data_IF_040221492610
#
_entry.id   IF_040221492610
#
_cell.length_a   1.000
_cell.length_b   1.000
_cell.length_c   1.000
_cell.angle_alpha   90.00
_cell.angle_beta   90.00
_cell.angle_gamma   90.00
#
_symmetry.space_group_name_H-M   'P 1'
#
loop_
_entity.id
_entity.type
_entity.pdbx_description
1 polymer ?
#
# COMPACT_ATOMS: atom_id res chain seq x y z
N UNK A 1 -33.04 5.82 -0.30
CA UNK A 1 -31.97 5.34 -1.28
C UNK A 1 -31.66 6.82 -1.30
N UNK A 2 -30.52 7.43 -0.32
CA UNK A 2 -30.44 8.54 -1.11
C UNK A 2 -29.10 8.42 -1.96
N UNK A 3 -29.62 9.33 -3.09
CA UNK A 3 -28.14 8.76 -4.17
C UNK A 3 -27.48 10.23 -3.83
N UNK A 4 -26.40 9.76 -3.41
CA UNK A 4 -25.17 10.44 -3.25
C UNK A 4 -24.75 10.02 -4.34
N UNK A 5 -24.94 11.31 -5.51
CA UNK A 5 -24.25 11.34 -6.70
C UNK A 5 -22.73 12.01 -6.46
N UNK A 6 -21.74 11.39 -6.81
CA UNK A 6 -20.22 12.26 -6.23
C UNK A 6 -20.62 13.27 -7.48
N UNK A 7 -19.85 14.02 -6.65
CA UNK A 7 -19.44 15.33 -7.40
C UNK A 7 -17.72 15.08 -7.72
N UNK A 8 -17.34 16.15 -8.16
CA UNK A 8 -15.68 16.88 -7.93
C UNK A 8 -15.55 17.55 -7.10
N UNK A 9 -14.36 17.39 -6.45
CA UNK A 9 -14.39 18.37 -5.23
C UNK A 9 -14.27 20.01 -5.27
N UNK A 10 -13.79 20.29 -6.51
CA UNK A 10 -13.97 21.17 -7.04
C UNK A 10 -12.65 22.18 -6.40
N UNK A 11 -12.58 23.55 -7.18
CA UNK A 11 -11.42 24.22 -6.06
C UNK A 11 -10.23 24.69 -7.19
N UNK A 12 -9.27 25.31 -6.78
CA UNK A 12 -7.71 25.54 -7.35
C UNK A 12 -6.94 24.03 -7.88
N UNK A 13 -6.74 24.09 -9.28
CA UNK A 13 -5.28 22.73 -9.29
C UNK A 13 -4.48 22.49 -7.99
N UNK A 14 -3.84 24.08 -8.32
CA UNK A 14 -2.67 24.01 -7.82
C UNK A 14 -2.84 24.69 -6.64
N UNK A 15 -3.13 23.49 -5.39
CA UNK A 15 -2.55 23.49 -3.44
C UNK A 15 -1.12 23.52 -3.68
N UNK A 16 -0.86 24.23 -2.17
CA UNK A 16 0.21 24.48 -1.59
C UNK A 16 1.00 22.70 -2.01
N UNK A 17 -0.25 21.48 -1.62
CA UNK A 17 0.71 20.32 -1.58
C UNK A 17 1.27 20.02 -3.05
N UNK A 18 0.28 20.59 -4.66
CA UNK A 18 0.78 20.33 -5.83
C UNK A 18 1.82 21.02 -6.14
N UNK A 19 2.12 22.31 -5.50
CA UNK A 19 3.30 23.35 -5.38
C UNK A 19 4.57 22.50 -5.26
N UNK A 20 4.47 21.78 -4.05
CA UNK A 20 5.40 21.23 -2.65
C UNK A 20 5.88 20.13 -3.40
N UNK A 21 5.08 19.25 -4.09
CA UNK A 21 4.96 17.90 -4.80
C UNK A 21 5.19 17.58 -6.13
N UNK A 22 4.71 18.94 -6.59
CA UNK A 22 4.70 18.52 -8.20
C UNK A 22 6.54 19.27 -8.80
N UNK A 23 7.63 20.35 -8.18
CA UNK A 23 8.97 20.20 -8.39
C UNK A 23 9.72 18.55 -8.33
N UNK A 24 9.18 17.58 -7.03
CA UNK A 24 10.18 16.86 -6.68
C UNK A 24 9.60 15.46 -7.71
N UNK A 25 8.19 15.99 -7.65
CA UNK A 25 7.75 14.58 -9.23
C UNK A 25 8.53 14.85 -10.29
N UNK A 26 8.63 15.93 -10.94
CA UNK A 26 9.76 16.35 -11.86
C UNK A 26 11.02 16.21 -11.86
N UNK A 27 11.69 16.28 -10.60
CA UNK A 27 12.68 16.14 -10.58
C UNK A 27 13.14 14.17 -10.35
N UNK A 28 12.20 13.41 -9.94
CA UNK A 28 12.52 12.38 -9.95
C UNK A 28 12.32 11.50 -11.47
N UNK A 29 11.32 12.24 -12.12
CA UNK A 29 11.46 12.12 -13.91
C UNK A 29 12.56 12.71 -14.73
N UNK A 30 13.29 13.08 -14.27
CA UNK A 30 14.71 13.76 -14.67
C UNK A 30 15.45 12.80 -14.35
N UNK A 31 15.59 12.11 -13.44
CA UNK A 31 16.40 11.26 -12.84
C UNK A 31 16.36 9.76 -13.41
N UNK A 32 14.75 9.31 -13.69
CA UNK A 32 13.85 8.17 -13.78
C UNK A 32 14.77 8.40 -15.66
N UNK A 33 14.62 9.41 -16.41
CA UNK A 33 14.83 9.53 -17.56
C UNK A 33 16.57 9.48 -18.10
N UNK A 34 17.58 10.01 -16.64
CA UNK A 34 18.99 9.74 -16.75
C UNK A 34 19.21 7.84 -16.78
N UNK A 35 18.54 7.55 -15.55
CA UNK A 35 18.57 5.79 -15.34
C UNK A 35 18.50 5.25 -16.93
N UNK A 36 17.27 5.90 -17.89
CA UNK A 36 16.85 5.30 -18.54
C UNK A 36 17.76 5.19 -19.82
N UNK A 37 18.45 6.40 -19.66
CA UNK A 37 19.74 6.71 -20.70
C UNK A 37 20.60 6.35 -20.28
N UNK A 38 21.27 6.14 -19.43
CA UNK A 38 23.34 6.28 -19.01
C UNK A 38 23.12 5.19 -18.14
N UNK A 39 22.09 4.25 -17.62
CA UNK A 39 21.78 3.07 -16.87
C UNK A 39 21.64 3.01 -15.50
N UNK A 40 21.97 1.99 -14.83
CA UNK A 40 21.32 1.49 -13.37
C UNK A 40 22.60 2.47 -12.77
N UNK A 41 23.69 1.97 -13.07
CA UNK A 41 25.04 2.66 -12.31
C UNK A 41 25.17 4.00 -11.83
N UNK A 42 24.42 4.97 -12.90
CA UNK A 42 24.69 6.26 -12.99
C UNK A 42 23.47 6.98 -11.99
N UNK A 43 22.86 6.60 -11.17
CA UNK A 43 21.76 7.07 -10.84
C UNK A 43 21.41 5.92 -9.53
N UNK A 44 22.26 4.94 -9.07
CA UNK A 44 22.01 4.48 -8.02
C UNK A 44 23.68 3.20 -7.56
N UNK A 45 23.93 3.30 -6.11
CA UNK A 45 24.99 2.73 -5.95
C UNK A 45 24.70 0.85 -5.60
N UNK A 46 23.85 0.59 -6.90
CA UNK A 46 23.89 -1.21 -6.52
C UNK A 46 24.96 -1.33 -6.91
N UNK A 47 24.95 -3.01 -6.79
CA UNK A 47 26.18 -3.60 -7.15
C UNK A 47 26.24 -5.11 -7.25
N UNK A 48 27.08 -5.90 -7.34
CA UNK A 48 26.86 -7.45 -7.29
C UNK A 48 26.31 -8.09 -5.97
N UNK A 49 26.41 -7.41 -4.95
CA UNK A 49 26.28 -8.33 -3.91
C UNK A 49 24.65 -7.62 -3.31
N UNK A 50 24.47 -6.40 -3.43
CA UNK A 50 23.12 -5.73 -3.33
C UNK A 50 22.23 -5.68 -4.50
N UNK A 51 21.81 -6.33 -5.44
CA UNK A 51 21.40 -5.99 -6.43
C UNK A 51 19.76 -5.73 -6.55
N UNK A 52 19.33 -5.33 -4.95
CA UNK A 52 18.01 -4.71 -4.54
C UNK A 52 18.28 -3.47 -3.62
N UNK A 53 18.14 -2.52 -4.11
CA UNK A 53 18.39 -1.27 -2.96
C UNK A 53 16.93 -0.63 -2.17
N UNK A 54 17.03 0.42 -2.25
CA UNK A 54 16.18 1.27 -1.52
C UNK A 54 14.08 1.08 -2.70
N UNK A 55 15.19 1.17 -4.20
CA UNK A 55 13.64 1.23 -4.99
C UNK A 55 12.92 -0.34 -4.43
N UNK A 56 13.35 -1.32 -4.62
CA UNK A 56 12.65 -2.69 -4.54
C UNK A 56 12.23 -2.44 -2.63
N UNK A 57 13.07 -1.94 -1.78
CA UNK A 57 12.92 -2.11 -0.55
C UNK A 57 11.74 -1.16 -0.08
N UNK A 58 11.70 0.38 -0.14
CA UNK A 58 10.62 0.89 -0.31
C UNK A 58 9.40 1.18 -1.39
N UNK A 59 9.91 1.21 -2.94
CA UNK A 59 8.77 1.80 -3.42
C UNK A 59 7.45 0.63 -3.84
N UNK A 60 8.39 -0.94 -3.93
CA UNK A 60 7.98 -1.89 -4.21
C UNK A 60 7.60 -2.44 -3.38
N UNK A 61 8.04 -2.99 -1.89
CA UNK A 61 7.83 -3.97 -0.81
C UNK A 61 6.81 -2.80 0.07
N UNK A 62 7.48 -1.78 0.11
CA UNK A 62 6.62 -0.98 1.37
C UNK A 62 5.42 -0.23 0.39
N UNK A 63 5.71 0.43 -0.62
CA UNK A 63 4.52 1.17 -1.21
C UNK A 63 3.74 0.31 -2.21
N UNK A 64 3.63 -0.90 -2.63
CA UNK A 64 2.73 -1.80 -2.52
C UNK A 64 1.66 -2.18 -1.50
N UNK A 65 2.35 -2.38 -0.16
CA UNK A 65 1.58 -2.60 0.86
C UNK A 65 1.19 -1.48 1.06
N UNK A 66 1.12 -0.52 1.12
CA UNK A 66 -0.01 1.11 1.37
C UNK A 66 -0.60 1.35 0.23
N UNK A 67 -0.47 0.86 -0.96
CA UNK A 67 -1.71 0.31 -1.51
C UNK A 67 -2.37 -0.84 -1.83
N UNK A 68 -1.98 -1.55 -0.50
CA UNK A 68 -3.37 -2.73 -0.24
C UNK A 68 -4.42 -2.32 0.17
N UNK A 69 -4.83 -0.79 0.30
CA UNK A 69 -6.45 -0.35 1.11
C UNK A 69 -7.54 -0.86 0.78
N UNK A 70 -7.90 -0.35 -0.65
CA UNK A 70 -8.97 -1.13 -1.46
C UNK A 70 -8.72 -2.39 -1.55
N UNK A 71 -7.75 -3.17 -1.27
CA UNK A 71 -7.79 -5.03 -1.41
C UNK A 71 -8.62 -5.44 -0.16
N UNK A 72 -7.65 -4.53 0.88
CA UNK A 72 -8.43 -4.89 2.58
C UNK A 72 -9.42 -4.38 2.60
N UNK A 73 -10.12 -3.07 2.35
CA UNK A 73 -11.46 -3.13 2.58
C UNK A 73 -12.39 -3.71 1.37
N UNK A 74 -12.10 -4.42 0.27
CA UNK A 74 -13.11 -5.64 -0.52
C UNK A 74 -12.96 -6.77 0.33
N UNK A 75 -11.83 -7.49 1.24
CA UNK A 75 -12.48 -8.61 1.80
C UNK A 75 -13.26 -8.11 3.70
N UNK A 76 -13.20 -6.79 3.67
CA UNK A 76 -13.67 -6.04 4.80
C UNK A 76 -15.33 -6.11 4.27
N UNK A 77 -15.67 -5.77 3.04
CA UNK A 77 -16.89 -5.03 2.57
C UNK A 77 -17.56 -6.46 2.28
N UNK A 78 -16.89 -7.77 1.62
CA UNK A 78 -17.74 -9.00 0.74
C UNK A 78 -17.37 -9.85 1.67
N UNK A 79 -16.42 -10.31 2.30
CA UNK A 79 -16.36 -11.64 3.23
C UNK A 79 -16.66 -11.50 4.61
N UNK A 80 -16.29 -10.04 5.24
CA UNK A 80 -16.78 -9.89 6.10
C UNK A 80 -17.58 -9.13 7.05
N UNK A 81 -18.41 -8.52 5.92
CA UNK A 81 -19.53 -6.98 6.59
C UNK A 81 -20.60 -7.71 5.21
N UNK A 82 -21.79 -6.72 5.60
CA UNK A 82 -23.01 -7.11 4.98
C UNK A 82 -22.53 -5.23 4.40
N UNK A 83 -21.94 -4.45 3.73
CA UNK A 83 -22.51 -3.57 2.90
C UNK A 83 -21.69 -2.18 3.84
N UNK A 84 -21.41 -2.34 5.07
CA UNK A 84 -21.24 -0.96 5.91
C UNK A 84 -20.17 -0.27 5.46
N UNK A 85 -19.27 -0.58 5.18
CA UNK A 85 -17.51 0.34 4.73
C UNK A 85 -17.82 0.40 3.22
N UNK A 86 -19.26 0.33 2.25
CA UNK A 86 -19.15 0.50 1.19
C UNK A 86 -19.00 1.87 0.77
N UNK A 87 -18.95 3.32 1.61
CA UNK A 87 -18.65 4.54 1.49
C UNK A 87 -16.76 4.52 1.16
N UNK A 88 -16.54 3.96 1.59
CA UNK A 88 -14.86 3.66 1.78
C UNK A 88 -14.34 2.66 0.41
N UNK A 89 -15.04 2.04 -0.16
CA UNK A 89 -14.62 1.09 -0.93
C UNK A 89 -14.27 1.90 -2.39
N UNK A 90 -14.79 2.86 -3.17
CA UNK A 90 -14.83 3.98 -4.09
C UNK A 90 -12.96 4.67 -3.98
N UNK A 91 -12.85 5.85 -3.12
CA UNK A 91 -11.64 6.03 -3.05
C UNK A 91 -10.50 5.08 -2.42
N UNK A 92 -10.74 4.26 -1.82
CA UNK A 92 -9.67 3.16 -1.75
C UNK A 92 -9.37 2.49 -2.73
N UNK A 93 -10.42 2.35 -3.86
CA UNK A 93 -9.97 1.11 -5.13
C UNK A 93 -9.21 1.96 -5.74
N UNK A 94 -10.06 3.67 -5.54
CA UNK A 94 -9.21 4.37 -6.44
C UNK A 94 -7.56 4.27 -6.35
N UNK A 95 -6.88 4.46 -5.17
CA UNK A 95 -5.99 4.75 -4.34
C UNK A 95 -5.03 3.40 -4.50
N UNK A 96 -5.57 2.59 -4.30
CA UNK A 96 -4.69 0.91 -4.63
C UNK A 96 -4.73 0.89 -6.26
N UNK A 97 -5.38 1.08 -6.99
CA UNK A 97 -5.28 1.18 -8.74
C UNK A 97 -4.10 2.26 -8.88
N UNK A 98 -3.87 3.70 -8.66
CA UNK A 98 -2.82 4.18 -8.56
C UNK A 98 -1.12 3.46 -7.83
N UNK A 99 -1.27 3.27 -7.00
CA UNK A 99 -0.49 2.63 -6.21
C UNK A 99 0.28 1.66 -6.45
N UNK A 100 -0.63 0.39 -6.74
CA UNK A 100 -0.31 -0.64 -7.99
C UNK A 100 0.30 -0.62 -9.02
N UNK A 101 -0.16 0.58 -9.71
CA UNK A 101 0.24 0.80 -11.19
C UNK A 101 1.35 1.48 -10.94
N UNK A 102 1.73 2.55 -10.22
CA UNK A 102 3.26 3.11 -9.85
C UNK A 102 3.90 2.08 -9.45
N UNK A 103 3.51 0.78 -8.68
CA UNK A 103 4.55 -0.26 -7.96
C UNK A 103 5.03 -1.03 -9.41
N UNK A 104 3.92 -1.26 -10.08
CA UNK A 104 4.26 -1.92 -11.36
C UNK A 104 5.10 -1.07 -12.58
N UNK A 105 4.98 0.80 -12.27
CA UNK A 105 5.71 1.09 -13.46
C UNK A 105 7.43 1.16 -12.43
N UNK A 106 7.36 1.22 -11.20
CA UNK A 106 8.61 1.07 -10.56
C UNK A 106 9.57 -0.13 -10.72
N UNK A 107 8.63 -1.30 -11.24
CA UNK A 107 9.19 -2.12 -11.40
C UNK A 107 9.87 -2.32 -12.82
N UNK A 108 9.18 -1.73 -13.88
CA UNK A 108 10.18 -1.28 -14.92
C UNK A 108 11.09 -0.70 -15.40
N UNK A 109 10.78 0.67 -14.11
CA UNK A 109 12.08 1.44 -13.97
C UNK A 109 13.34 0.30 -13.60
N UNK A 110 13.09 -0.43 -12.56
CA UNK A 110 14.41 -0.75 -11.65
C UNK A 110 15.23 -2.00 -12.86
N UNK A 111 14.21 -2.80 -13.56
CA UNK A 111 14.93 -3.48 -14.55
C UNK A 111 16.02 -3.49 -15.26
N UNK A 112 17.33 -3.60 -15.21
CA UNK A 112 18.60 -2.96 -16.02
C UNK A 112 18.34 -2.79 -17.40
N UNK A 113 17.72 -4.34 -18.02
CA UNK A 113 17.19 -4.10 -19.30
C UNK A 113 15.80 -3.86 -19.88
N UNK A 114 15.09 -2.87 -19.21
CA UNK A 114 13.76 -2.35 -19.57
C UNK A 114 13.40 -2.70 -21.16
N UNK A 115 14.00 -2.50 -22.02
CA UNK A 115 13.35 -2.98 -23.98
C UNK A 115 13.06 -4.50 -23.50
N UNK A 116 13.95 -5.17 -22.52
CA UNK A 116 13.35 -6.64 -22.72
C UNK A 116 11.83 -7.07 -22.15
N UNK A 117 11.29 -5.90 -21.43
CA UNK A 117 10.47 -5.93 -20.56
C UNK A 117 8.98 -6.60 -21.31
N UNK A 118 8.70 -6.34 -22.69
CA UNK A 118 7.55 -6.90 -23.92
C UNK A 118 7.91 -8.85 -23.43
N UNK A 119 8.98 -9.41 -23.28
CA UNK A 119 9.31 -10.50 -23.58
C UNK A 119 8.14 -11.28 -21.88
N UNK A 120 8.20 -10.61 -20.70
CA UNK A 120 6.98 -11.00 -20.00
C UNK A 120 5.78 -11.44 -20.21
N UNK A 121 5.01 -10.89 -21.19
CA UNK A 121 4.00 -10.74 -22.00
C UNK A 121 4.17 -12.15 -22.57
N UNK A 122 5.17 -12.76 -23.56
CA UNK A 122 5.48 -13.98 -24.47
C UNK A 122 5.39 -14.79 -23.93
N UNK A 123 4.30 -15.95 -23.89
CA UNK A 123 4.41 -17.27 -23.51
C UNK A 123 5.76 -18.01 -23.69
N UNK A 124 6.30 -17.37 -24.42
CA UNK A 124 7.29 -18.33 -25.19
C UNK A 124 8.41 -17.64 -23.93
N UNK A 125 9.05 -16.80 -23.30
CA UNK A 125 9.69 -16.89 -22.12
C UNK A 125 9.17 -16.64 -21.27
N UNK A 126 7.94 -17.46 -20.64
CA UNK A 126 7.42 -17.79 -18.96
C UNK A 126 8.50 -18.57 -18.31
N UNK A 127 8.50 -18.20 -17.22
CA UNK A 127 9.54 -19.12 -16.40
C UNK A 127 8.31 -19.22 -15.09
N UNK A 128 7.76 -20.54 -15.10
CA UNK A 128 6.74 -20.58 -14.05
C UNK A 128 7.24 -21.08 -12.82
N UNK A 129 8.60 -21.41 -12.57
CA UNK A 129 9.18 -21.69 -11.59
C UNK A 129 9.88 -20.23 -10.69
N UNK A 130 10.04 -19.41 -11.72
CA UNK A 130 10.51 -17.54 -10.84
C UNK A 130 9.12 -17.52 -9.64
N UNK A 131 9.50 -16.94 -8.84
CA UNK A 131 8.68 -16.43 -7.65
C UNK A 131 8.61 -14.61 -8.09
N UNK A 132 9.56 -14.15 -9.03
CA UNK A 132 9.13 -12.90 -9.45
C UNK A 132 8.18 -13.12 -10.65
N UNK A 133 8.31 -14.53 -11.33
CA UNK A 133 7.81 -14.32 -12.27
C UNK A 133 6.21 -14.39 -12.01
N UNK A 134 5.58 -14.72 -11.04
CA UNK A 134 4.68 -15.22 -10.26
C UNK A 134 4.15 -13.71 -9.66
N UNK A 135 4.94 -12.92 -8.77
CA UNK A 135 4.60 -11.49 -9.03
C UNK A 135 3.91 -10.42 -9.36
N UNK A 136 4.73 -10.83 -10.84
CA UNK A 136 4.91 -10.05 -11.85
C UNK A 136 3.38 -10.00 -12.49
N UNK A 137 3.03 -11.27 -12.46
CA UNK A 137 1.96 -11.93 -13.05
C UNK A 137 0.60 -11.74 -12.10
N UNK A 138 0.76 -11.82 -11.31
CA UNK A 138 -0.30 -11.60 -10.07
C UNK A 138 -1.00 -10.15 -10.12
N UNK A 139 0.26 -9.26 -9.73
CA UNK A 139 0.18 -7.60 -9.78
C UNK A 139 -0.38 -7.16 -10.91
N UNK A 140 0.23 -7.23 -12.22
CA UNK A 140 -0.26 -7.12 -13.98
C UNK A 140 -1.81 -7.58 -14.33
N UNK A 141 -2.40 -8.75 -13.41
CA UNK A 141 -3.55 -9.20 -13.78
C UNK A 141 -4.24 -8.18 -12.81
N UNK A 142 -3.80 -8.14 -11.69
CA UNK A 142 -4.63 -7.23 -10.48
C UNK A 142 -4.92 -5.89 -10.81
N UNK A 143 -4.14 -5.23 -11.05
CA UNK A 143 -3.92 -3.85 -11.86
C UNK A 143 -5.01 -3.94 -12.93
N UNK A 144 -5.44 -4.48 -13.71
CA UNK A 144 -6.45 -4.78 -14.58
C UNK A 144 -7.74 -5.35 -14.25
N UNK A 145 -7.91 -6.31 -13.34
CA UNK A 145 -8.89 -6.39 -12.65
C UNK A 145 -9.34 -5.52 -11.58
N UNK A 146 -8.66 -3.97 -10.88
CA UNK A 146 -8.82 -3.23 -10.64
C UNK A 146 -9.78 -2.23 -11.48
N UNK A 147 -9.04 -2.26 -12.31
CA UNK A 147 -9.28 -0.83 -13.44
C UNK A 147 -11.04 -1.55 -13.85
N UNK A 148 -10.78 -2.67 -13.71
CA UNK A 148 -12.17 -3.26 -14.39
C UNK A 148 -13.23 -2.99 -12.98
N UNK A 149 -13.03 -3.29 -11.67
CA UNK A 149 -13.68 -3.09 -10.47
C UNK A 149 -14.15 -1.45 -10.71
N UNK A 150 -13.26 -0.55 -10.99
CA UNK A 150 -13.62 0.81 -11.00
C UNK A 150 -14.52 1.34 -12.46
N UNK A 151 -14.65 0.47 -13.45
CA UNK A 151 -14.81 0.78 -14.60
C UNK A 151 -16.94 1.29 -14.42
N UNK A 152 -17.23 -0.22 -13.53
CA UNK A 152 -18.54 0.57 -13.12
C UNK A 152 -19.13 2.08 -12.94
N UNK A 153 -18.09 2.61 -12.26
CA UNK A 153 -18.01 4.30 -11.83
C UNK A 153 -18.27 5.18 -12.98
N UNK A 154 -17.13 4.97 -13.97
CA UNK A 154 -17.07 5.33 -15.24
C UNK A 154 -18.39 5.29 -16.48
N UNK A 155 -18.95 4.12 -16.30
CA UNK A 155 -19.92 3.88 -17.41
C UNK A 155 -21.51 4.30 -16.77
N UNK A 156 -21.54 3.98 -15.49
CA UNK A 156 -22.33 5.31 -14.74
C UNK A 156 -22.31 6.82 -14.86
N UNK A 157 -21.36 7.20 -15.15
CA UNK A 157 -21.19 8.47 -16.08
C UNK A 157 -21.34 8.87 -17.41
N UNK A 158 -21.00 8.14 -17.97
CA UNK A 158 -21.02 7.68 -19.47
C UNK A 158 -22.47 7.25 -19.96
N UNK A 159 -23.31 7.18 -19.10
CA UNK A 159 -24.55 6.86 -19.32
C UNK A 159 -24.54 5.33 -19.81
N UNK A 160 -23.85 4.32 -20.07
CA UNK A 160 -23.47 3.26 -20.65
C UNK A 160 -24.81 2.02 -20.10
N UNK A 161 -25.25 1.70 -19.94
CA UNK A 161 -26.73 1.20 -19.09
C UNK A 161 -26.06 -0.08 -19.54
N UNK A 162 -26.28 -0.60 -20.79
CA UNK A 162 -25.85 -2.20 -21.49
C UNK A 162 -25.00 -2.58 -20.86
N UNK A 163 -23.19 -1.86 -21.08
CA UNK A 163 -22.69 -2.33 -20.80
C UNK A 163 -22.13 -2.42 -19.11
N UNK A 164 -22.56 -1.60 -18.45
CA UNK A 164 -22.98 -1.62 -16.43
C UNK A 164 -23.35 -3.08 -16.73
N UNK A 165 -24.57 -3.19 -17.18
CA UNK A 165 -25.39 -4.91 -16.94
C UNK A 165 -24.67 -5.68 -16.96
N UNK A 166 -23.93 -6.09 -18.13
CA UNK A 166 -23.16 -6.89 -18.30
C UNK A 166 -21.82 -7.57 -17.65
N UNK A 167 -21.27 -5.79 -17.07
CA UNK A 167 -20.29 -6.25 -15.93
C UNK A 167 -20.24 -6.18 -14.50
N UNK A 168 -21.54 -5.79 -14.33
CA UNK A 168 -22.66 -6.00 -12.80
C UNK A 168 -22.44 -7.79 -12.94
N UNK A 169 -22.98 -8.72 -13.99
CA UNK A 169 -22.96 -9.86 -13.71
C UNK A 169 -21.69 -10.69 -13.54
N UNK A 170 -20.39 -10.13 -13.95
CA UNK A 170 -19.26 -10.83 -14.03
C UNK A 170 -18.75 -10.27 -12.63
N UNK A 171 -18.77 -9.18 -12.33
CA UNK A 171 -18.61 -8.33 -10.85
C UNK A 171 -18.36 -9.40 -9.53
N UNK A 172 -18.93 -10.62 -9.59
CA UNK A 172 -18.65 -11.58 -8.69
C UNK A 172 -17.55 -12.56 -8.66
N UNK A 173 -16.94 -12.60 -10.08
CA UNK A 173 -16.18 -13.51 -10.99
C UNK A 173 -14.82 -11.97 -10.27
N UNK A 174 -14.96 -11.13 -10.78
CA UNK A 174 -14.13 -10.32 -11.34
C UNK A 174 -13.43 -9.64 -9.32
N UNK A 175 -14.17 -9.83 -8.47
CA UNK A 175 -13.88 -9.06 -7.14
C UNK A 175 -13.38 -10.62 -6.74
N UNK A 176 -13.93 -11.59 -7.06
CA UNK A 176 -12.78 -13.07 -6.52
C UNK A 176 -11.59 -13.22 -6.98
N UNK A 177 -11.51 -13.15 -8.00
CA UNK A 177 -9.84 -12.58 -8.30
C UNK A 177 -8.80 -11.37 -7.73
N UNK A 178 -9.68 -9.78 -7.61
CA UNK A 178 -9.41 -9.11 -6.90
C UNK A 178 -9.25 -9.62 -5.38
N UNK A 179 -9.80 -10.34 -4.54
CA UNK A 179 -9.47 -10.85 -3.44
C UNK A 179 -8.05 -11.57 -3.75
N UNK A 180 -8.30 -12.92 -4.31
CA UNK A 180 -7.47 -13.39 -4.81
C UNK A 180 -5.53 -13.04 -5.24
N UNK A 181 -5.76 -12.18 -6.13
CA UNK A 181 -4.23 -11.95 -6.79
C UNK A 181 -3.35 -11.35 -6.13
N UNK A 182 -4.34 -10.21 -5.04
CA UNK A 182 -2.85 -9.87 -4.10
C UNK A 182 -2.32 -10.64 -3.29
N UNK A 183 -3.49 -11.79 -2.45
CA UNK A 183 -3.42 -12.66 -1.45
C UNK A 183 -1.97 -12.90 -1.53
N UNK A 184 -1.94 -13.63 -3.53
CA UNK A 184 -0.82 -14.23 -4.09
C UNK A 184 0.58 -13.41 -3.74
N UNK A 185 0.37 -12.50 -4.69
CA UNK A 185 1.70 -11.31 -4.96
C UNK A 185 2.08 -11.05 -3.49
N UNK A 186 1.54 -10.68 -2.49
CA UNK A 186 1.75 -9.90 -0.86
C UNK A 186 2.72 -11.10 -0.25
N UNK A 187 2.05 -12.63 -0.72
CA UNK A 187 2.71 -14.07 -0.01
C UNK A 187 4.12 -14.50 -0.81
N UNK A 188 4.10 -14.25 -1.98
CA UNK A 188 5.63 -14.35 -3.21
C UNK A 188 6.09 -13.30 -2.80
N UNK A 189 6.27 -11.96 -2.62
CA UNK A 189 6.91 -11.20 -2.15
C UNK A 189 7.84 -11.45 -0.41
N UNK A 190 6.67 -12.60 0.04
CA UNK A 190 7.51 -12.92 1.36
C UNK A 190 8.67 -13.98 1.16
N UNK A 191 7.99 -14.89 -0.32
CA UNK A 191 8.89 -16.29 -0.48
C UNK A 191 10.06 -15.67 -1.05
N UNK A 192 10.34 -14.53 -1.94
CA UNK A 192 11.22 -14.27 -2.69
C UNK A 192 12.64 -14.09 -1.47
N UNK A 193 12.28 -13.64 -0.09
CA UNK A 193 13.11 -13.85 0.58
C UNK A 193 13.94 -14.82 1.27
N UNK A 194 12.54 -15.79 0.80
CA UNK A 194 13.13 -17.34 1.12
C UNK A 194 14.53 -17.79 0.36
N UNK A 195 14.26 -16.97 -0.47
CA UNK A 195 15.75 -17.55 -1.53
C UNK A 195 16.87 -16.96 -1.65
N UNK A 196 16.79 -15.59 -0.41
CA UNK A 196 17.79 -14.94 0.13
C UNK A 196 18.50 -15.84 1.34
N UNK A 197 17.69 -16.88 1.56
CA UNK A 197 18.96 -17.57 2.40
C UNK A 197 19.40 -17.38 3.82
N UNK A 198 20.81 -17.79 3.57
CA UNK A 198 21.67 -17.30 4.54
C UNK A 198 22.30 -15.64 4.48
N UNK A 199 21.47 -14.99 3.65
CA UNK A 199 21.85 -13.33 3.43
C UNK A 199 20.96 -12.85 4.48
N UNK A 200 19.93 -13.39 4.74
CA UNK A 200 19.05 -12.45 5.79
C UNK A 200 19.11 -12.73 6.74
N UNK A 201 19.63 -11.66 8.07
CA UNK A 201 19.35 -12.01 9.53
C UNK A 201 18.47 -12.67 10.14
N UNK A 202 18.89 -13.95 11.23
CA UNK A 202 18.12 -14.69 11.26
C UNK A 202 16.79 -14.70 12.27
N UNK A 203 17.01 -13.46 12.62
CA UNK A 203 15.98 -12.85 13.28
C UNK A 203 14.46 -12.87 12.69
N UNK A 204 14.94 -12.31 10.96
CA UNK A 204 14.00 -11.93 10.28
C UNK A 204 13.59 -12.82 9.32
N UNK A 205 14.99 -14.06 9.13
CA UNK A 205 14.89 -15.19 8.59
C UNK A 205 13.49 -16.08 9.02
N UNK A 206 12.54 -16.19 8.56
CA UNK A 206 11.37 -17.14 9.05
C UNK A 206 11.18 -18.18 8.00
N UNK A 207 11.47 -18.23 6.64
CA UNK A 207 11.50 -19.33 6.05
C UNK A 207 9.80 -19.27 5.67
N UNK A 208 9.45 -20.86 6.05
CA UNK A 208 8.02 -20.82 5.56
C UNK A 208 7.32 -20.08 5.98
N UNK A 209 7.39 -19.37 7.36
CA UNK A 209 6.16 -18.36 7.45
C UNK A 209 6.61 -16.79 6.98
N UNK A 210 7.51 -16.51 6.02
CA UNK A 210 7.63 -15.39 5.31
C UNK A 210 6.54 -15.34 4.56
N UNK A 211 6.11 -15.95 3.71
CA UNK A 211 5.19 -15.66 3.07
C UNK A 211 3.80 -15.14 3.76
N UNK A 212 3.37 -15.37 4.98
CA UNK A 212 2.82 -15.28 5.80
C UNK A 212 2.59 -14.27 6.23
N UNK A 213 3.75 -13.65 7.01
CA UNK A 213 4.30 -12.68 7.07
C UNK A 213 4.56 -11.64 6.12
N UNK A 214 4.19 -11.68 5.17
CA UNK A 214 4.56 -10.53 4.24
C UNK A 214 2.91 -10.34 4.25
N UNK A 215 2.04 -10.95 3.90
CA UNK A 215 0.60 -11.47 3.73
C UNK A 215 -0.20 -10.65 4.70
N UNK A 216 0.48 -10.76 5.83
CA UNK A 216 -0.25 -10.19 7.55
C UNK A 216 -0.13 -8.78 7.32
N UNK A 217 1.22 -8.26 7.42
CA UNK A 217 1.73 -7.23 6.99
C UNK A 217 1.22 -6.54 6.09
N UNK A 218 1.03 -7.05 4.89
CA UNK A 218 -0.10 -6.02 3.75
C UNK A 218 -1.60 -5.73 4.21
N UNK A 219 -2.20 -6.91 5.17
CA UNK A 219 -3.19 -6.55 5.45
C UNK A 219 -3.08 -5.68 6.55
N UNK A 220 -2.28 -5.42 7.67
CA UNK A 220 -2.31 -4.50 8.06
C UNK A 220 -1.86 -2.88 7.37
N UNK A 221 -0.87 -2.93 6.58
CA UNK A 221 -0.75 -1.77 6.16
C UNK A 221 -1.90 -1.39 5.12
N UNK A 222 -2.76 -2.05 4.82
CA UNK A 222 -3.74 -1.59 3.83
C UNK A 222 -4.88 -1.76 4.58
N UNK A 223 -5.44 -2.32 5.59
CA UNK A 223 -6.51 -1.29 6.45
C UNK A 223 -6.15 -0.02 6.95
N UNK A 224 -5.15 0.11 7.60
CA UNK A 224 -4.24 1.11 8.24
C UNK A 224 -4.01 2.18 7.82
N UNK A 225 -3.74 1.98 6.14
CA UNK A 225 -3.46 3.40 5.20
C UNK A 225 -5.13 4.22 5.10
N UNK A 226 -6.29 3.18 5.13
CA UNK A 226 -7.37 3.68 4.94
C UNK A 226 -7.78 4.80 5.99
N UNK A 227 -7.39 4.46 7.36
CA UNK A 227 -7.85 4.68 9.03
C UNK A 227 -6.79 6.51 8.56
N UNK A 228 -5.11 6.62 8.21
CA UNK A 228 -4.38 7.59 7.50
C UNK A 228 -5.07 8.28 6.84
N UNK A 229 -5.12 7.69 5.79
CA UNK A 229 -6.24 9.07 4.45
C UNK A 229 -7.09 9.41 5.25
N UNK A 230 -8.28 9.17 5.50
CA UNK A 230 -9.73 9.35 5.86
C UNK A 230 -9.16 10.21 7.63
N UNK A 231 -8.35 10.27 8.48
CA UNK A 231 -8.05 11.07 9.29
C UNK A 231 -7.52 12.24 8.68
N UNK A 232 -6.27 11.93 7.55
CA UNK A 232 -5.72 13.48 7.04
C UNK A 232 -6.65 13.75 6.22
N UNK A 233 -7.60 13.39 5.30
CA UNK A 233 -8.90 14.16 4.82
C UNK A 233 -9.80 15.02 5.50
N UNK A 234 -10.30 14.55 6.70
CA UNK A 234 -10.89 14.91 7.84
C UNK A 234 -10.47 15.92 8.50
N UNK A 235 -8.39 15.93 8.97
CA UNK A 235 -7.75 17.00 9.19
C UNK A 235 -7.38 18.52 7.80
N UNK A 236 -7.57 18.21 6.84
CA UNK A 236 -7.58 19.22 5.94
C UNK A 236 -8.97 19.52 5.43
N UNK A 237 -9.47 19.39 6.48
CA UNK A 237 -11.39 20.21 5.95
C UNK A 237 -11.85 19.42 3.98
N UNK A 238 -10.89 18.29 4.00
CA UNK A 238 -11.60 18.30 2.57
C UNK A 238 -13.08 17.32 2.66
N UNK A 239 -12.72 16.43 3.98
CA UNK A 239 -14.49 15.53 3.82
C UNK A 239 -15.28 16.08 5.47
N UNK A 240 -16.14 16.29 5.58
CA UNK A 240 -17.49 16.92 6.47
C UNK A 240 -17.97 16.00 7.30
N UNK A 241 -17.80 14.42 6.85
CA UNK A 241 -18.56 13.14 7.47
C UNK A 241 -17.44 12.79 8.71
N UNK A 242 -18.32 12.91 9.34
CA UNK A 242 -17.56 12.18 10.67
C UNK A 242 -17.38 10.52 10.27
N UNK A 243 -16.43 9.90 10.03
CA UNK A 243 -16.27 8.62 9.23
C UNK A 243 -15.60 7.77 10.62
N UNK A 244 -15.58 8.41 12.00
CA UNK A 244 -14.51 7.70 12.94
C UNK A 244 -15.27 6.61 13.67
N UNK A 245 -16.94 6.03 13.51
CA UNK A 245 -17.32 5.18 13.89
C UNK A 245 -17.13 4.19 12.80
N UNK A 246 -16.67 4.21 11.87
CA UNK A 246 -16.33 3.57 10.27
C UNK A 246 -15.08 2.99 11.23
N UNK A 247 -13.94 4.00 11.62
CA UNK A 247 -12.71 3.28 11.57
C UNK A 247 -12.57 2.63 12.73
N UNK A 248 -13.24 2.90 14.11
CA UNK A 248 -13.45 2.61 15.47
C UNK A 248 -13.90 0.92 14.62
N UNK A 249 -14.17 0.68 14.20
CA UNK A 249 -14.88 -0.76 13.47
C UNK A 249 -14.01 -1.43 13.05
N UNK A 250 -13.43 -0.92 11.98
CA UNK A 250 -11.85 -1.25 11.38
C UNK A 250 -10.76 -1.63 12.35
N UNK A 251 -10.81 -0.73 13.36
CA UNK A 251 -10.05 -1.19 14.38
C UNK A 251 -9.57 -2.20 15.17
N UNK A 252 -10.88 -2.68 15.03
CA UNK A 252 -11.35 -4.36 15.66
C UNK A 252 -10.42 -5.61 14.71
N UNK A 253 -10.74 -5.33 13.28
CA UNK A 253 -10.02 -6.07 12.44
C UNK A 253 -8.26 -6.02 12.50
N UNK A 254 -8.06 -4.93 12.28
CA UNK A 254 -6.47 -4.32 12.44
C UNK A 254 -5.82 -5.54 13.84
N UNK A 255 -6.26 -4.94 15.18
CA UNK A 255 -5.91 -5.01 16.31
C UNK A 255 -5.90 -7.02 16.33
N UNK A 256 -7.29 -8.12 15.93
CA UNK A 256 -6.99 -9.25 15.86
C UNK A 256 -5.61 -9.62 14.60
N UNK A 257 -5.51 -9.01 13.35
CA UNK A 257 -4.22 -9.02 12.73
C UNK A 257 -3.29 -8.75 13.64
N UNK A 258 -2.86 -8.04 13.97
CA UNK A 258 -1.45 -7.45 15.10
C UNK A 258 -1.29 -8.36 16.00
N UNK A 259 -2.24 -8.56 16.49
CA UNK A 259 -2.06 -9.97 17.05
C UNK A 259 -1.81 -11.19 16.59
N UNK A 260 -2.62 -11.51 15.71
CA UNK A 260 -1.95 -12.83 14.80
C UNK A 260 -0.29 -12.54 14.57
N UNK A 261 -0.12 -11.10 13.93
CA UNK A 261 1.49 -11.31 13.71
C UNK A 261 2.30 -11.05 14.40
N UNK A 262 2.32 -10.57 15.84
CA UNK A 262 2.91 -10.47 16.86
C UNK A 262 2.81 -11.70 17.13
N UNK A 263 2.16 -12.53 17.67
CA UNK A 263 2.40 -13.98 18.45
C UNK A 263 3.14 -15.05 17.44
N UNK A 264 2.61 -15.36 16.24
CA UNK A 264 3.19 -15.56 14.97
C UNK A 264 5.02 -15.23 15.06
N UNK A 265 4.94 -14.11 14.87
CA UNK A 265 6.14 -13.75 15.11
C UNK A 265 7.49 -13.98 15.94
N UNK A 266 6.62 -14.04 17.07
CA UNK A 266 7.53 -14.14 18.23
C UNK A 266 7.31 -15.71 18.48
N UNK A 267 6.24 -16.51 17.95
CA UNK A 267 6.05 -17.88 18.08
C UNK A 267 7.49 -18.40 17.50
N UNK A 268 7.81 -18.15 16.20
CA UNK A 268 8.78 -18.64 15.31
C UNK A 268 10.26 -18.70 15.98
N UNK A 269 10.39 -16.98 16.46
CA UNK A 269 11.56 -16.76 17.42
C UNK A 269 12.10 -17.89 17.95
N UNK A 270 11.00 -18.17 19.17
CA UNK A 270 11.00 -19.07 20.09
C UNK A 270 11.25 -20.64 19.94
N UNK A 271 10.20 -21.15 18.68
CA UNK A 271 10.50 -22.26 18.16
C UNK A 271 11.44 -22.42 17.55
N UNK A 272 11.95 -21.65 16.98
CA UNK A 272 13.54 -21.96 16.46
C UNK A 272 14.73 -21.88 17.13
N UNK A 273 14.60 -21.29 18.80
CA UNK A 273 15.52 -20.87 19.20
C UNK A 273 16.54 -19.78 19.38
N UNK A 274 15.90 -18.65 18.53
CA UNK A 274 16.53 -17.75 18.34
C UNK A 274 16.57 -16.75 18.96
N UNK A 275 15.93 -16.88 20.24
CA UNK A 275 15.51 -15.84 21.07
C UNK A 275 17.27 -15.23 21.59
N UNK A 276 18.37 -16.17 21.63
CA UNK A 276 20.00 -15.81 22.04
C UNK A 276 20.09 -14.90 20.97
N UNK A 277 19.62 -14.45 19.93
CA UNK A 277 20.22 -13.61 18.97
C UNK A 277 19.52 -11.89 19.66
N UNK A 278 18.39 -11.73 20.34
CA UNK A 278 17.97 -10.57 20.52
C UNK A 278 18.65 -10.40 21.88
N UNK A 279 19.35 -11.29 22.91
CA UNK A 279 20.16 -11.29 23.96
C UNK A 279 21.32 -10.59 23.72
N UNK A 280 22.06 -10.73 22.37
CA UNK A 280 23.58 -10.23 22.27
C UNK A 280 23.42 -8.57 21.95
N UNK A 281 22.07 -7.91 22.57
CA UNK A 281 22.02 -6.12 22.76
C UNK A 281 23.04 -5.81 21.01
N UNK A 282 23.27 -5.91 19.90
CA UNK A 282 23.56 -5.31 18.84
C UNK A 282 22.65 -4.53 17.86
N UNK A 283 22.88 -4.27 17.14
CA UNK A 283 21.72 -3.05 16.28
C UNK A 283 21.11 -3.63 15.56
N UNK A 284 20.92 -5.13 15.01
CA UNK A 284 19.57 -6.20 14.90
C UNK A 284 18.74 -6.60 15.66
N UNK A 285 19.26 -6.51 17.29
CA UNK A 285 18.71 -6.89 18.61
C UNK A 285 17.94 -5.99 18.69
N UNK A 286 18.02 -4.58 18.69
CA UNK A 286 17.71 -3.17 18.88
C UNK A 286 16.38 -3.08 18.04
N UNK A 287 16.79 -2.94 16.84
CA UNK A 287 15.97 -3.16 15.51
C UNK A 287 14.15 -3.97 15.52
N UNK A 288 14.99 -5.06 16.08
CA UNK A 288 13.50 -6.16 16.07
C UNK A 288 13.12 -5.70 17.44
N UNK A 289 13.53 -5.49 18.03
CA UNK A 289 12.82 -4.69 19.61
C UNK A 289 11.77 -3.60 19.47
N UNK A 290 12.55 -2.41 18.30
CA UNK A 290 11.92 -1.42 17.93
C UNK A 290 10.74 -1.67 16.93
N UNK A 291 11.16 -2.30 16.27
CA UNK A 291 9.70 -2.85 15.23
C UNK A 291 8.41 -3.71 15.81
N UNK A 292 9.14 -4.22 16.97
CA UNK A 292 8.08 -5.14 17.96
C UNK A 292 7.22 -4.13 18.35
N UNK A 293 8.03 -3.28 19.01
CA UNK A 293 7.18 -2.13 20.20
C UNK A 293 6.64 -0.91 19.69
N UNK A 294 6.91 -0.83 18.22
CA UNK A 294 6.12 -0.07 17.38
C UNK A 294 4.74 -0.51 16.75
N UNK A 295 5.04 -1.84 16.26
CA UNK A 295 3.34 -2.69 16.61
C UNK A 295 2.89 -3.29 17.44
N UNK A 296 2.92 -3.13 18.84
CA UNK A 296 3.02 -3.49 20.18
C UNK A 296 2.30 -2.07 21.01
N UNK A 297 2.95 -1.03 20.34
CA UNK A 297 2.11 0.33 21.05
C UNK A 297 1.21 0.53 20.92
N UNK A 298 0.45 0.77 19.59
CA UNK A 298 -0.87 0.87 19.04
C UNK A 298 -2.28 -0.40 19.62
N UNK A 299 -1.73 -1.40 20.30
CA UNK A 299 -2.60 -2.52 20.86
C UNK A 299 -2.68 -1.90 21.97
N UNK A 300 -1.66 -1.67 23.05
CA UNK A 300 -1.78 -0.97 24.28
C UNK A 300 -2.93 0.37 23.99
N UNK A 301 -2.59 1.18 23.60
CA UNK A 301 -3.16 2.52 23.18
C UNK A 301 -4.07 2.15 22.45
N UNK A 302 -5.12 1.35 21.85
CA UNK A 302 -6.33 0.94 21.71
C UNK A 302 -7.26 0.75 22.82
N UNK A 303 -6.51 -0.02 23.15
CA UNK A 303 -7.23 -1.28 24.56
C UNK A 303 -7.59 0.39 26.00
N UNK A 304 -6.88 1.40 26.03
CA UNK A 304 -7.10 2.26 26.86
C UNK A 304 -8.29 2.92 26.72
N UNK A 305 -9.60 2.25 27.57
CA UNK A 305 -10.69 3.55 27.09
C UNK A 305 -10.74 4.90 27.44
N UNK A 306 -11.56 4.92 25.84
CA UNK A 306 -11.46 6.34 25.30
C UNK A 306 -10.53 6.19 23.86
N UNK A 307 -9.67 5.74 23.79
CA UNK A 307 -9.15 6.32 22.86
C UNK A 307 -9.19 5.93 21.25
N UNK A 308 -9.92 4.76 21.36
CA UNK A 308 -10.22 4.16 20.01
C UNK A 308 -11.80 5.12 19.66
N UNK A 309 -12.28 6.08 20.26
CA UNK A 309 -13.16 7.13 19.85
C UNK A 309 -12.66 8.37 19.64
N UNK A 310 -11.26 8.24 19.82
CA UNK A 310 -10.45 9.70 19.18
C UNK A 310 -9.91 10.00 18.15
N UNK A 311 -10.55 10.54 16.95
CA UNK A 311 -9.91 10.66 16.00
C UNK A 311 -7.84 10.87 15.85
N UNK A 312 -7.81 11.82 16.60
CA UNK A 312 -6.32 12.24 16.65
C UNK A 312 -5.47 10.48 17.20
N UNK A 313 -6.28 9.62 18.46
CA UNK A 313 -5.72 8.90 18.54
C UNK A 313 -5.40 7.86 17.92
N UNK A 314 -6.46 7.26 16.95
CA UNK A 314 -6.45 6.52 15.64
C UNK A 314 -5.79 6.69 14.75
N UNK A 315 -5.20 8.13 14.07
CA UNK A 315 -4.41 8.72 13.48
C UNK A 315 -2.78 8.32 13.89
N UNK A 316 -2.79 8.22 15.33
CA UNK A 316 -1.52 8.29 15.90
C UNK A 316 -1.27 6.77 15.99
N UNK A 317 -2.21 5.88 16.31
CA UNK A 317 -2.12 4.33 16.23
C UNK A 317 -1.79 3.63 14.77
N UNK A 318 -2.44 4.53 13.88
CA UNK A 318 -1.90 4.21 12.24
C UNK A 318 -0.96 4.69 11.88
N UNK A 319 -0.11 5.61 12.32
CA UNK A 319 1.33 6.09 12.36
C UNK A 319 2.09 5.16 12.40
N UNK A 320 1.82 4.74 13.65
CA UNK A 320 2.50 3.40 14.62
C UNK A 320 2.43 2.41 13.88
N UNK A 321 1.51 2.24 13.35
CA UNK A 321 1.01 0.33 12.74
C UNK A 321 2.18 0.47 11.28
N UNK A 322 1.75 1.62 10.74
CA UNK A 322 2.50 1.75 9.15
C UNK A 322 3.80 1.85 9.63
N UNK A 323 4.99 2.70 10.27
CA UNK A 323 5.89 2.64 10.36
C UNK A 323 6.79 1.06 11.30
N UNK A 324 5.67 0.76 11.83
CA UNK A 324 6.11 -0.54 12.23
C UNK A 324 6.54 -1.93 11.43
N UNK A 325 4.98 -1.93 10.79
CA UNK A 325 5.18 -2.84 9.39
C UNK A 325 6.09 -2.49 8.57
N UNK A 326 6.31 -1.18 7.44
CA UNK A 326 6.95 -1.39 6.65
C UNK A 326 8.33 -1.05 7.36
N UNK A 327 8.88 -1.00 8.33
CA UNK A 327 10.00 -0.91 9.50
C UNK A 327 10.77 -2.59 8.83
N UNK A 328 9.46 -3.66 9.74
CA UNK A 328 9.91 -4.90 9.27
C UNK A 328 10.09 -5.11 8.07
N UNK A 329 9.16 -4.96 6.79
CA UNK A 329 9.41 -5.01 5.49
C UNK A 329 11.14 -4.07 4.69
N UNK A 330 11.32 -3.64 5.38
CA UNK A 330 12.26 -2.42 5.02
C UNK A 330 13.87 -3.42 5.42
N UNK A 331 13.59 -4.09 6.91
CA UNK A 331 14.49 -4.97 7.52
C UNK A 331 14.81 -6.08 7.21
N UNK A 332 13.63 -6.72 6.81
CA UNK A 332 14.15 -8.22 6.23
C UNK A 332 14.62 -8.12 4.58
N UNK A 333 14.42 -7.05 3.88
CA UNK A 333 14.78 -6.85 2.73
C UNK A 333 15.74 -5.85 1.99
N UNK A 334 16.54 -4.81 2.95
CA UNK A 334 17.23 -4.54 3.12
C UNK A 334 18.28 -4.52 4.33
N UNK A 335 17.96 -3.55 5.26
CA UNK A 335 18.95 -3.24 6.45
C UNK A 335 19.45 -4.61 7.16
N UNK A 336 18.82 -5.95 7.50
CA UNK A 336 19.26 -7.07 7.57
C UNK A 336 19.88 -7.96 6.54
N UNK A 337 19.78 -7.37 5.53
CA UNK A 337 20.25 -8.15 3.99
C UNK A 337 22.03 -7.71 4.30
N UNK A 338 22.95 -8.72 4.44
CA UNK A 338 23.94 -9.22 4.14
C UNK A 338 24.32 -10.13 3.24
N UNK A 339 24.98 -10.00 1.93
CA UNK A 339 25.31 -10.87 0.78
C UNK A 339 26.67 -11.57 0.94
N UNK A 340 26.89 -10.89 2.29
CA UNK A 340 28.83 -11.39 2.45
C UNK A 340 29.98 -10.73 1.94
N UNK A 341 31.43 -11.56 1.59
CA UNK A 341 32.21 -10.88 0.62
C UNK A 341 32.14 -9.78 0.58
N UNK A 342 32.58 -8.96 1.49
CA UNK A 342 32.68 -7.34 2.31
C UNK A 342 31.90 -6.03 1.21
N UNK A 343 30.55 -6.34 0.69
CA UNK A 343 29.84 -5.52 -0.07
C UNK A 343 28.73 -4.86 0.38
N UNK A 344 29.19 -3.70 0.49
CA UNK A 344 28.61 -2.21 0.78
C UNK A 344 27.54 -1.57 0.09
N UNK A 345 26.52 -1.11 0.41
CA UNK A 345 25.20 -0.72 -0.03
C UNK A 345 24.69 0.55 0.97
N UNK A 346 24.56 1.73 0.13
CA UNK A 346 24.29 2.86 0.68
C UNK A 346 23.19 3.57 -0.25
N UNK A 347 22.14 4.20 0.42
CA UNK A 347 20.81 4.76 -1.65
C UNK A 347 21.85 6.08 -1.90
N UNK A 348 21.90 6.32 -2.76
CA UNK A 348 22.28 7.53 -3.37
C UNK A 348 21.46 8.90 -3.16
N UNK A 349 21.90 9.88 -3.21
CA UNK A 349 21.27 11.28 -3.36
C UNK A 349 19.61 10.65 -4.61
N UNK A 350 20.07 10.53 -5.71
CA UNK A 350 19.85 10.40 -6.45
C UNK A 350 18.73 9.17 -6.34
N UNK A 351 18.72 8.44 -5.61
CA UNK A 351 18.30 6.70 -5.45
C UNK A 351 16.50 7.59 -4.65
N UNK A 352 17.40 8.22 -3.55
CA UNK A 352 16.46 8.59 -2.33
C UNK A 352 15.24 9.82 -3.29
N UNK A 353 15.92 10.61 -4.03
CA UNK A 353 14.97 11.66 -5.20
C UNK A 353 14.05 11.36 -6.19
N UNK A 354 14.31 9.56 -6.53
CA UNK A 354 13.52 9.09 -7.44
C UNK A 354 12.46 8.58 -6.57
N UNK A 355 12.92 7.40 -5.16
CA UNK A 355 11.39 7.14 -4.17
C UNK A 355 10.77 8.36 -4.37
N UNK A 356 11.09 9.27 -3.94
CA UNK A 356 10.23 10.89 -3.02
C UNK A 356 9.43 11.10 -4.04
N UNK A 357 10.20 11.52 -5.75
CA UNK A 357 9.65 11.67 -6.68
C UNK A 357 8.40 10.99 -7.10
N UNK A 358 8.53 9.28 -6.65
CA UNK A 358 7.61 8.60 -7.28
C UNK A 358 6.21 9.22 -5.99
N UNK A 359 6.69 8.91 -4.31
CA UNK A 359 5.74 9.38 -3.91
C UNK A 359 4.85 10.98 -4.06
N UNK A 360 5.58 12.07 -4.43
CA UNK A 360 5.36 13.23 -4.58
C UNK A 360 4.12 13.09 -5.93
N UNK A 361 4.63 12.65 -7.00
CA UNK A 361 3.82 11.78 -8.20
C UNK A 361 2.35 11.85 -7.89
N UNK A 362 2.30 10.66 -6.88
CA UNK A 362 1.41 9.88 -6.58
C UNK A 362 0.47 10.22 -5.79
N UNK A 363 1.12 11.22 -4.94
CA UNK A 363 0.01 12.33 -4.07
C UNK A 363 -0.44 13.64 -5.03
N UNK A 364 0.45 14.12 -5.92
CA UNK A 364 0.08 15.22 -7.07
C UNK A 364 -0.98 14.91 -7.75
N UNK A 365 -1.04 13.10 -8.11
CA UNK A 365 -1.76 12.59 -9.32
C UNK A 365 -3.04 12.29 -8.86
N UNK A 366 -3.70 11.72 -7.34
CA UNK A 366 -4.22 11.84 -6.06
C UNK A 366 -5.09 12.86 -5.99
N UNK A 367 -4.47 13.91 -5.97
CA UNK A 367 -4.63 15.49 -5.70
C UNK A 367 -5.67 16.11 -7.02
N UNK A 368 -5.29 15.57 -8.04
CA UNK A 368 -5.25 16.55 -8.76
C UNK A 368 -6.84 15.54 -9.22
N UNK A 369 -6.87 14.50 -9.81
CA UNK A 369 -7.87 13.96 -9.80
C UNK A 369 -9.10 13.35 -8.99
N UNK A 370 -8.90 13.33 -7.48
CA UNK A 370 -9.97 13.87 -6.54
C UNK A 370 -10.74 14.80 -7.05
N UNK A 371 -10.27 15.96 -7.85
CA UNK A 371 -10.78 17.68 -7.99
C UNK A 371 -11.07 17.37 -9.35
N UNK A 372 -11.05 16.57 -9.90
CA UNK A 372 -11.52 16.25 -12.09
C UNK A 372 -12.36 15.60 -11.95
N UNK A 373 -12.26 14.56 -11.10
CA UNK A 373 -13.32 13.28 -10.95
C UNK A 373 -14.08 13.52 -9.84
N UNK A 374 -15.72 12.88 -9.77
CA UNK A 374 -16.47 12.77 -8.85
C UNK A 374 -15.76 11.25 -8.18
N UNK A 375 -14.59 11.72 -7.64
CA UNK A 375 -14.47 9.95 -6.65
C UNK A 375 -15.06 10.23 -5.30
N UNK A 376 -15.13 11.11 -4.84
CA UNK A 376 -15.46 11.38 -2.82
C UNK A 376 -17.25 11.50 -3.27
N UNK A 377 -17.74 10.99 -2.50
CA UNK A 377 -19.21 11.35 -2.06
C UNK A 377 -19.41 12.92 -1.87
N UNK A 378 -20.24 13.78 -2.72
CA UNK A 378 -20.35 15.05 -2.33
C UNK A 378 -20.85 15.46 -1.67
N UNK A 379 -19.98 16.65 -1.48
CA UNK A 379 -19.84 17.89 0.34
C UNK A 379 -21.62 18.00 -0.10
N UNK A 380 -21.74 17.34 0.67
CA UNK A 380 -23.84 18.36 1.14
C UNK A 380 -23.51 19.87 1.43
N UNK A 381 -23.62 20.29 0.70
CA UNK A 381 -23.61 22.09 0.36
C UNK A 381 -24.58 22.39 1.66
N UNK A 382 -24.06 23.17 2.57
CA UNK A 382 -25.14 23.72 3.95
C UNK A 382 -26.04 24.32 3.69
N UNK A 383 -25.90 25.13 2.37
CA UNK A 383 -26.95 26.14 2.10
C UNK A 383 -27.93 25.21 1.17
N UNK A 384 -28.38 23.66 1.05
CA UNK A 384 -28.89 23.35 0.44
C UNK A 384 -29.73 22.66 1.95
N UNK A 385 -29.21 22.01 3.33
CA UNK A 385 -29.93 22.17 4.14
C UNK A 385 -30.68 23.29 4.73
N UNK A 386 -30.12 24.45 4.66
CA UNK A 386 -30.71 25.90 5.05
C UNK A 386 -32.18 25.91 4.21
N UNK A 387 -31.91 25.82 2.89
CA UNK A 387 -32.92 25.88 2.05
C UNK A 387 -34.33 25.14 2.25
N UNK A 388 -33.89 23.80 2.58
CA UNK A 388 -34.65 22.68 3.11
C UNK A 388 -35.41 23.05 3.96
N UNK A 389 -34.65 23.52 4.88
CA UNK A 389 -35.24 23.86 6.67
C UNK A 389 -36.14 25.35 6.10
N UNK A 390 -35.86 26.21 5.45
CA UNK A 390 -36.51 27.69 5.27
C UNK A 390 -37.77 27.28 4.41
N UNK A 391 -38.22 26.01 3.46
CA UNK A 391 -38.83 25.33 2.87
C UNK A 391 -39.59 24.69 3.13
N UNK A 392 -39.44 24.40 5.10
CA UNK A 392 -40.40 23.27 5.49
C UNK A 392 -41.30 24.46 7.31
N UNK A 393 -40.32 25.67 6.73
CA UNK A 393 -41.25 26.44 7.77
C UNK A 393 -41.90 27.50 7.22
#
# INVERSE_FOLDING_TARGET
>A
MSSHDPRPLGGKLFTLAVRVFLPLAVLGFILIGKRLVFGLGDVSDLNGGYPWGIWIAFDLLIGTGFACGGWALAWAVYVFNKGEFHPLVRPALLASLFGYSLGGLSIAIDIGRYWNMPHFFMPQYFNVNSVLFETATCMTIYIMVMALEFLPALLERLGWKVSLKRLNKAMFFIIGLGALLPTMHQSSMGSLMISAGWKVHPLWQSYEMLPLFSLLTAFLLGFTIVIFEGSLLKASRTMNDDETPLFTKLTKVIEVLLIAFLVCRWGEIIWNGKLSYIGNGDMFSWLFIAESALLLLPLILMHLNNNRRSPRMLFVCAVFILIGAAMWRMNYSLVAYNPGNGYHYFPTASELLISIGFVAFEVTAYILIIRLLPVLPAQTDSNIQLKKAEVKS
#
